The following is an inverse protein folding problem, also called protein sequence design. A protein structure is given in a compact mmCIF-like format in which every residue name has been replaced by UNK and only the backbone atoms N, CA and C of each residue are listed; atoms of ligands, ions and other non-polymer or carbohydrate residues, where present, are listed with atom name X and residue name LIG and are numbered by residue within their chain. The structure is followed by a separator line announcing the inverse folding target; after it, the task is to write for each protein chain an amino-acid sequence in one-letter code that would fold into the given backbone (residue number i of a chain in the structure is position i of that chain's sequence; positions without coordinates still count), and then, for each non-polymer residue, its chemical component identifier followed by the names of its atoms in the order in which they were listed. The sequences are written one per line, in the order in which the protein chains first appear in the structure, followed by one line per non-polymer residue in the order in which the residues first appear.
data_IF_171879951804
#
_entry.id   IF_171879951804
#
_cell.length_a   1.000
_cell.length_b   1.000
_cell.length_c   1.000
_cell.angle_alpha   90.00
_cell.angle_beta   90.00
_cell.angle_gamma   90.00
#
_symmetry.space_group_name_H-M   'P 1'
#
loop_
_entity.id
_entity.type
_entity.pdbx_description
1 polymer ?
#
# COMPACT_ATOMS: atom_id res chain seq x y z
N UNK A 1 -3.70 -20.45 -0.43
CA UNK A 1 -4.53 -19.58 -1.69
C UNK A 1 -5.72 -18.89 -0.36
N UNK A 2 -5.98 -17.56 -1.15
CA UNK A 2 -6.58 -16.80 -0.80
C UNK A 2 -8.10 -15.70 -2.18
N UNK A 3 -8.95 -15.49 -1.41
CA UNK A 3 -9.70 -14.45 -2.67
C UNK A 3 -10.30 -13.91 -1.61
N UNK A 4 -10.21 -12.31 -2.18
CA UNK A 4 -10.53 -10.93 -1.77
C UNK A 4 -10.94 -9.92 -2.51
N UNK A 5 -12.04 -9.12 -2.10
CA UNK A 5 -12.36 -7.87 -3.06
C UNK A 5 -11.98 -6.21 -1.93
N UNK A 6 -12.15 -5.85 -2.94
CA UNK A 6 -12.13 -4.22 -2.65
C UNK A 6 -12.82 -3.88 -3.68
N UNK A 7 -14.07 -2.63 -2.98
CA UNK A 7 -14.20 -1.90 -3.94
C UNK A 7 -13.48 -0.45 -3.91
N UNK A 8 -13.60 0.06 -5.28
CA UNK A 8 -12.59 1.41 -5.12
C UNK A 8 -13.35 2.09 -5.44
N UNK A 9 -13.61 2.75 -5.45
CA UNK A 9 -14.34 4.63 -6.18
C UNK A 9 -13.71 5.93 -6.15
N UNK A 10 -13.92 6.75 -6.80
CA UNK A 10 -12.78 8.21 -6.41
C UNK A 10 -13.60 8.72 -5.41
N UNK A 11 -12.30 9.14 -4.74
CA UNK A 11 -12.55 9.96 -3.75
C UNK A 11 -13.87 10.85 -3.16
N UNK A 12 -14.10 11.83 -4.45
CA UNK A 12 -15.23 13.20 -4.38
C UNK A 12 -16.46 12.82 -4.48
N UNK A 13 -16.77 11.25 -5.18
CA UNK A 13 -17.68 10.36 -5.07
C UNK A 13 -17.95 9.80 -3.86
N UNK A 14 -17.09 9.66 -3.16
CA UNK A 14 -17.06 8.44 -1.87
C UNK A 14 -17.54 8.98 -0.91
N UNK A 15 -17.02 10.67 -1.16
CA UNK A 15 -17.51 11.83 -0.22
C UNK A 15 -19.05 12.44 -0.59
N UNK A 16 -19.17 12.64 -1.65
CA UNK A 16 -20.57 12.91 -2.22
C UNK A 16 -21.36 12.39 -1.59
N UNK A 17 -21.43 10.76 -1.62
CA UNK A 17 -22.45 9.56 -1.21
C UNK A 17 -22.26 9.79 0.22
N UNK A 18 -21.40 10.07 1.02
CA UNK A 18 -21.29 10.05 2.25
C UNK A 18 -20.86 8.37 3.02
N UNK A 19 -19.79 7.47 2.01
CA UNK A 19 -19.92 6.58 1.96
C UNK A 19 -18.07 6.49 2.90
N UNK A 20 -18.43 5.28 3.61
CA UNK A 20 -17.12 4.61 4.85
C UNK A 20 -15.92 5.19 4.24
N UNK A 21 -15.01 5.51 4.41
CA UNK A 21 -13.80 5.38 3.84
C UNK A 21 -12.59 5.13 4.47
N UNK A 22 -11.92 3.75 4.30
CA UNK A 22 -10.90 3.05 5.06
C UNK A 22 -9.37 3.51 4.65
N UNK A 23 -9.71 4.01 3.51
CA UNK A 23 -8.07 4.35 3.47
C UNK A 23 -8.36 5.28 1.85
N UNK A 24 -7.43 5.82 1.46
CA UNK A 24 -6.91 6.75 0.07
C UNK A 24 -5.33 5.69 -0.41
N UNK A 25 -5.61 5.55 -1.54
CA UNK A 25 -5.04 5.17 -3.19
C UNK A 25 -4.45 6.54 -3.22
N UNK A 26 -3.12 6.95 -2.93
CA UNK A 26 -2.66 8.65 -3.30
C UNK A 26 -2.40 8.08 -4.16
N UNK A 27 -1.18 7.41 -4.49
CA UNK A 27 -0.24 7.05 -5.78
C UNK A 27 -0.07 5.53 -6.38
N UNK A 28 0.45 5.13 -7.25
CA UNK A 28 0.76 3.83 -7.45
C UNK A 28 1.71 3.89 -8.96
N UNK A 29 2.40 3.14 -8.66
CA UNK A 29 3.92 3.04 -10.19
C UNK A 29 3.12 1.24 -10.06
N UNK A 30 3.43 0.91 -11.46
CA UNK A 30 3.63 -0.32 -11.81
C UNK A 30 4.12 -0.50 -13.05
N UNK A 31 5.16 -1.64 -13.08
CA UNK A 31 5.87 -1.51 -14.29
C UNK A 31 5.84 -3.16 -14.94
N UNK A 32 5.13 -3.38 -16.32
CA UNK A 32 4.71 -4.62 -16.53
C UNK A 32 6.32 -5.67 -16.79
N UNK A 33 5.31 -6.72 -16.53
CA UNK A 33 6.40 -8.19 -16.79
C UNK A 33 7.49 -8.55 -17.72
N UNK A 34 7.02 -7.67 -18.43
CA UNK A 34 7.60 -7.84 -20.24
C UNK A 34 8.93 -6.99 -20.21
N UNK A 35 9.07 -6.05 -19.48
CA UNK A 35 9.64 -4.87 -19.22
C UNK A 35 10.87 -5.49 -19.32
N UNK A 36 11.48 -6.86 -19.00
CA UNK A 36 12.60 -7.38 -18.58
C UNK A 36 13.48 -7.39 -20.10
N UNK A 37 13.07 -6.71 -21.06
CA UNK A 37 13.63 -7.23 -22.32
C UNK A 37 14.82 -6.20 -23.03
N UNK A 38 15.99 -6.58 -22.51
CA UNK A 38 17.08 -5.77 -23.35
C UNK A 38 17.30 -4.82 -23.88
N UNK A 39 16.58 -3.36 -23.72
CA UNK A 39 16.83 -2.42 -23.52
C UNK A 39 17.22 -1.45 -23.01
N UNK A 40 16.77 -1.49 -21.75
CA UNK A 40 16.41 -1.05 -20.61
C UNK A 40 16.90 -1.45 -19.68
N UNK A 41 18.02 -0.67 -18.94
CA UNK A 41 19.16 -1.51 -17.71
C UNK A 41 18.57 -2.36 -16.96
N UNK A 42 16.99 -2.86 -16.47
CA UNK A 42 16.37 -3.21 -15.64
C UNK A 42 16.41 -4.56 -15.78
N UNK A 43 17.60 -5.29 -15.57
CA UNK A 43 17.97 -7.04 -15.13
C UNK A 43 17.41 -7.28 -14.57
N UNK A 44 17.28 -7.08 -13.54
CA UNK A 44 15.90 -8.63 -12.22
C UNK A 44 14.77 -7.55 -11.67
N UNK A 45 13.98 -8.23 -11.01
CA UNK A 45 12.72 -8.00 -10.10
C UNK A 45 13.71 -6.64 -8.84
N UNK A 46 14.27 -6.45 -8.97
CA UNK A 46 15.25 -5.90 -7.79
C UNK A 46 15.57 -4.69 -8.45
N UNK A 47 15.77 -4.36 -9.87
CA UNK A 47 16.28 -3.52 -10.01
C UNK A 47 14.63 -2.47 -10.41
N UNK A 48 13.73 -3.16 -10.86
CA UNK A 48 12.21 -2.57 -10.86
C UNK A 48 11.53 -2.39 -9.90
N UNK A 49 11.98 -3.34 -8.52
CA UNK A 49 11.83 -2.29 -7.63
C UNK A 49 12.37 -0.83 -7.16
N UNK A 50 13.69 -0.97 -7.06
CA UNK A 50 14.30 0.39 -7.14
C UNK A 50 14.01 1.28 -8.07
N UNK A 51 13.49 1.81 -9.40
CA UNK A 51 12.91 2.32 -9.96
C UNK A 51 11.22 2.92 -9.88
N UNK A 52 10.67 1.79 -9.52
CA UNK A 52 9.53 1.71 -8.75
C UNK A 52 9.05 3.03 -7.56
N UNK A 53 10.38 3.15 -6.73
CA UNK A 53 10.59 3.52 -5.66
C UNK A 53 11.26 4.96 -6.43
N UNK A 54 11.71 4.87 -7.45
CA UNK A 54 12.73 6.28 -7.98
C UNK A 54 11.16 7.00 -8.88
N UNK A 55 10.48 6.13 -9.42
CA UNK A 55 9.15 6.87 -10.60
C UNK A 55 8.70 7.58 -8.96
N UNK A 56 8.27 7.34 -7.78
CA UNK A 56 7.29 7.56 -7.24
C UNK A 56 7.81 8.63 -6.29
N UNK A 57 8.85 8.43 -5.70
CA UNK A 57 9.11 9.29 -4.46
C UNK A 57 10.35 10.57 -5.23
N UNK A 58 10.81 10.56 -6.43
CA UNK A 58 12.16 11.15 -7.07
C UNK A 58 11.58 11.84 -8.11
N UNK A 59 11.01 11.03 -9.34
CA UNK A 59 10.48 11.37 -10.70
C UNK A 59 9.31 12.43 -10.43
N UNK A 60 8.15 11.71 -9.66
CA UNK A 60 6.90 12.41 -9.66
C UNK A 60 7.04 13.28 -8.36
N UNK A 61 8.05 13.39 -7.24
CA UNK A 61 8.04 14.06 -6.21
C UNK A 61 6.62 14.44 -5.46
N UNK A 62 6.00 14.04 -5.27
CA UNK A 62 4.67 14.32 -5.11
C UNK A 62 4.37 13.69 -3.06
N UNK A 63 5.15 12.95 -2.77
CA UNK A 63 5.29 12.02 -1.47
C UNK A 63 6.89 12.44 -0.80
N UNK A 64 6.74 12.76 0.37
CA UNK A 64 8.08 13.02 0.94
C UNK A 64 8.32 11.67 1.99
N UNK A 65 9.13 11.16 1.46
CA UNK A 65 9.81 9.84 2.11
C UNK A 65 9.39 9.66 3.96
N UNK A 66 9.66 11.17 4.13
CA UNK A 66 9.79 11.30 6.10
C UNK A 66 8.55 11.12 6.39
N UNK A 67 6.98 10.87 5.32
CA UNK A 67 6.02 10.67 5.79
C UNK A 67 5.13 9.45 5.65
N UNK A 68 6.71 8.33 4.93
CA UNK A 68 5.98 7.36 4.94
C UNK A 68 6.49 6.97 6.93
N UNK A 69 5.43 6.04 7.31
CA UNK A 69 5.75 5.30 8.60
C UNK A 69 5.57 3.70 8.48
N UNK A 70 5.15 3.04 7.77
CA UNK A 70 5.50 1.66 7.42
C UNK A 70 5.35 1.55 5.98
N UNK A 71 6.17 0.06 5.96
CA UNK A 71 6.28 -0.52 4.63
C UNK A 71 5.75 -2.09 4.88
N UNK A 72 5.07 -2.16 3.83
CA UNK A 72 4.38 -3.61 3.68
C UNK A 72 4.88 -4.20 2.48
N UNK A 73 5.65 -5.35 3.21
CA UNK A 73 6.18 -6.24 1.43
C UNK A 73 5.40 -7.25 1.06
N UNK A 74 5.19 -6.84 0.30
CA UNK A 74 3.50 -7.81 -0.54
C UNK A 74 3.99 -9.31 -0.84
N UNK A 75 5.22 -9.37 -0.80
CA UNK A 75 5.61 -10.74 -2.27
C UNK A 75 7.20 -11.15 -1.63
N UNK A 76 7.22 -12.18 -1.38
CA UNK A 76 8.59 -12.72 -1.09
C UNK A 76 8.84 -14.01 -2.22
N UNK A 77 9.30 -13.82 -3.11
CA UNK A 77 9.89 -15.06 -3.43
C UNK A 77 11.39 -15.90 -3.05
N UNK A 78 11.12 -17.23 -3.27
CA UNK A 78 12.24 -17.80 -2.60
C UNK A 78 13.83 -17.39 -3.23
N UNK A 79 14.00 -16.59 -4.25
CA UNK A 79 14.83 -15.78 -5.46
C UNK A 79 15.06 -14.41 -4.57
N UNK A 80 14.12 -13.66 -4.00
CA UNK A 80 13.87 -12.28 -3.87
C UNK A 80 13.26 -12.31 -2.64
N UNK A 81 13.44 -12.59 -1.84
CA UNK A 81 12.99 -12.85 0.14
C UNK A 81 12.94 -11.40 0.49
N UNK A 82 12.05 -11.28 1.51
CA UNK A 82 12.08 -10.05 2.61
C UNK A 82 13.07 -9.42 2.84
N UNK A 83 13.77 -10.11 2.90
CA UNK A 83 15.25 -9.37 2.93
C UNK A 83 15.91 -8.70 2.20
N UNK A 84 15.62 -9.44 0.46
CA UNK A 84 16.85 -8.70 -0.40
C UNK A 84 15.47 -7.06 -0.52
N UNK A 85 14.24 -7.64 -0.40
CA UNK A 85 13.38 -5.97 -0.74
C UNK A 85 13.73 -4.73 0.10
N UNK A 86 14.14 -5.64 1.94
CA UNK A 86 13.84 -4.82 2.89
C UNK A 86 15.24 -3.62 2.76
N UNK A 87 16.44 -4.81 1.94
CA UNK A 87 17.64 -3.88 1.73
C UNK A 87 17.64 -2.69 0.69
N UNK A 88 16.83 -2.70 -0.57
CA UNK A 88 16.70 -2.06 -1.52
C UNK A 88 15.90 -0.72 -1.17
N UNK A 89 14.93 -1.07 -0.35
CA UNK A 89 14.02 -0.10 0.46
C UNK A 89 14.49 0.71 1.31
N UNK A 90 15.43 0.41 2.26
CA UNK A 90 16.65 0.75 3.13
C UNK A 90 17.15 1.81 2.71
N UNK A 91 18.64 1.03 1.32
CA UNK A 91 18.85 1.61 0.46
C UNK A 91 18.56 3.15 -0.10
N UNK A 92 17.46 2.84 -0.26
CA UNK A 92 17.22 4.09 -1.02
C UNK A 92 16.19 5.06 -0.24
N UNK A 93 15.82 4.59 0.96
CA UNK A 93 15.26 5.48 2.44
C UNK A 93 16.40 6.50 3.19
N UNK A 94 17.90 5.25 2.86
CA UNK A 94 18.76 5.80 3.47
C UNK A 94 19.55 7.35 2.50
N UNK A 95 19.73 6.68 1.54
CA UNK A 95 20.62 8.21 0.76
C UNK A 95 19.40 9.72 0.63
N UNK A 96 18.46 9.48 1.18
CA UNK A 96 17.53 10.76 0.93
C UNK A 96 17.64 10.82 2.46
N UNK A 97 18.80 10.83 3.24
CA UNK A 97 18.99 11.65 4.58
C UNK A 97 17.95 11.51 5.54
N UNK A 98 17.24 10.58 5.86
CA UNK A 98 16.35 10.00 7.00
C UNK A 98 16.67 10.10 8.11
N UNK A 99 16.54 10.89 8.94
CA UNK A 99 16.88 10.43 10.38
C UNK A 99 16.40 9.53 11.27
N UNK A 100 14.89 9.07 10.50
CA UNK A 100 13.95 7.88 10.71
C UNK A 100 14.16 6.37 10.78
N UNK A 101 13.75 5.66 11.90
CA UNK A 101 14.01 4.33 11.86
C UNK A 101 12.13 4.28 11.00
N UNK A 102 12.10 3.28 10.17
CA UNK A 102 10.90 2.83 9.23
C UNK A 102 10.28 1.90 9.45
N UNK A 103 9.27 1.62 9.87
CA UNK A 103 8.53 0.12 10.47
C UNK A 103 8.60 -0.55 9.27
N UNK A 104 8.57 -1.78 9.35
CA UNK A 104 8.13 -2.86 7.65
C UNK A 104 7.40 -4.30 8.18
N UNK A 105 6.41 -4.69 7.53
CA UNK A 105 6.22 -5.97 7.48
C UNK A 105 6.19 -6.45 6.34
N UNK A 106 5.30 -7.72 6.20
CA UNK A 106 5.07 -8.66 5.06
C UNK A 106 3.91 -9.74 5.99
N UNK A 107 2.57 -9.60 5.14
CA UNK A 107 1.16 -10.12 5.79
C UNK A 107 1.88 -11.93 5.09
N UNK A 108 2.35 -12.27 4.22
CA UNK A 108 2.54 -13.34 3.86
C UNK A 108 3.34 -14.02 5.25
N UNK A 109 4.21 -13.42 6.45
CA UNK A 109 4.50 -13.99 7.48
C UNK A 109 3.29 -15.17 8.29
N UNK A 110 1.91 -13.61 8.24
CA UNK A 110 0.99 -14.68 8.38
C UNK A 110 0.08 -15.36 8.05
N UNK A 111 -0.17 -15.61 6.41
CA UNK A 111 -1.20 -15.88 5.95
C UNK A 111 -0.39 -16.82 5.07
N UNK A 112 0.84 -17.12 4.76
CA UNK A 112 1.58 -17.22 3.55
C UNK A 112 1.87 -16.77 2.73
N UNK A 113 2.54 -17.09 1.61
CA UNK A 113 2.45 -16.92 -0.01
C UNK A 113 0.61 -17.08 -0.42
N UNK A 114 0.26 -15.68 -0.87
CA UNK A 114 -1.95 -16.04 -1.62
C UNK A 114 -1.04 -15.75 -3.14
N UNK A 115 -0.40 -16.15 -3.55
CA UNK A 115 0.68 -15.77 -4.81
C UNK A 115 -0.46 -14.50 -5.31
N UNK A 116 -1.39 -14.62 -6.12
CA UNK A 116 -1.91 -13.76 -7.15
C UNK A 116 -2.78 -12.76 -6.07
N UNK A 117 -3.47 -13.16 -4.78
CA UNK A 117 -3.82 -12.41 -3.99
C UNK A 117 -3.17 -11.47 -2.95
N UNK A 118 -1.95 -11.74 -3.24
CA UNK A 118 -1.22 -11.01 -2.20
C UNK A 118 -1.50 -9.87 -2.15
N UNK A 119 -1.07 -8.75 -3.17
CA UNK A 119 -1.24 -7.75 -3.26
C UNK A 119 -2.42 -7.21 -2.65
N UNK A 120 -3.88 -7.83 -2.55
CA UNK A 120 -4.52 -7.08 -2.34
C UNK A 120 -5.27 -7.32 -0.85
N UNK A 121 -4.31 -9.03 -0.15
CA UNK A 121 -4.26 -9.18 1.12
C UNK A 121 -3.38 -8.09 1.90
N UNK A 122 -2.70 -7.76 0.59
CA UNK A 122 -1.99 -6.71 1.65
C UNK A 122 -2.22 -5.24 1.74
N UNK A 123 -2.53 -4.70 0.85
CA UNK A 123 -3.94 -3.59 1.01
C UNK A 123 -4.82 -3.82 1.91
N UNK A 124 -5.72 -4.95 2.81
CA UNK A 124 -6.76 -4.57 3.16
C UNK A 124 -5.99 -5.16 4.32
N UNK A 125 -4.61 -5.74 4.86
CA UNK A 125 -3.93 -5.53 5.98
C UNK A 125 -3.61 -4.01 6.19
N UNK A 126 -3.09 -2.87 5.50
CA UNK A 126 -3.24 -1.47 5.53
C UNK A 126 -3.65 -0.96 5.73
N UNK A 127 -5.05 -1.08 4.89
CA UNK A 127 -6.29 -0.09 5.17
C UNK A 127 -6.89 -0.45 6.52
N UNK A 128 -6.83 -1.97 7.21
CA UNK A 128 -6.78 -1.98 8.70
C UNK A 128 -6.34 -1.23 9.40
N UNK A 129 -4.82 -0.92 9.55
CA UNK A 129 -3.73 -0.60 9.62
C UNK A 129 -4.24 1.21 10.20
N UNK A 130 -4.45 1.35 9.04
CA UNK A 130 -4.85 3.20 8.65
C UNK A 130 -6.01 3.34 9.76
N UNK A 131 -7.23 2.57 9.63
CA UNK A 131 -7.98 2.39 10.16
C UNK A 131 -8.31 2.64 11.81
N UNK A 132 -8.03 1.84 11.82
CA UNK A 132 -7.46 1.54 13.12
C UNK A 132 -6.54 2.27 14.62
N UNK A 133 -5.77 2.87 13.38
CA UNK A 133 -4.61 4.01 13.74
C UNK A 133 -3.28 2.74 14.35
N UNK A 134 -3.02 1.38 13.92
CA UNK A 134 -2.22 0.13 14.84
C UNK A 134 -1.37 -0.62 13.91
N UNK A 135 -0.19 -0.92 14.39
CA UNK A 135 0.80 -1.34 13.58
C UNK A 135 0.45 -2.65 14.55
N UNK A 136 0.22 -4.29 13.57
CA UNK A 136 0.01 -5.73 14.05
C UNK A 136 1.48 -6.04 13.96
N UNK A 137 1.30 -7.00 15.68
CA UNK A 137 3.09 -7.95 15.27
C UNK A 137 3.15 -8.67 14.54
N UNK A 138 4.24 -9.02 13.67
CA UNK A 138 4.15 -10.13 12.53
C UNK A 138 4.62 -11.41 13.42
N UNK A 139 3.68 -12.53 12.96
CA UNK A 139 3.05 -13.65 13.81
C UNK A 139 4.35 -15.12 13.83
N UNK A 140 4.88 -14.63 12.35
CA UNK A 140 5.64 -15.67 12.21
C UNK A 140 6.85 -15.15 11.50
N UNK A 141 7.60 -14.66 12.17
CA UNK A 141 9.46 -14.16 11.90
C UNK A 141 10.22 -15.02 11.42
N UNK A 142 10.26 -14.68 10.59
CA UNK A 142 11.08 -15.75 10.01
C UNK A 142 12.75 -15.96 9.86
N UNK A 143 13.77 -16.16 9.27
CA UNK A 143 15.20 -15.95 9.63
C UNK A 143 15.35 -14.94 8.17
N UNK A 144 14.29 -14.55 7.30
CA UNK A 144 14.36 -13.60 6.09
C UNK A 144 14.12 -12.44 6.64
N UNK A 145 13.25 -12.23 7.58
CA UNK A 145 12.52 -11.14 8.35
C UNK A 145 13.46 -10.48 9.54
N UNK A 146 14.57 -11.73 10.22
CA UNK A 146 15.05 -11.56 10.87
C UNK A 146 16.53 -11.12 10.75
N UNK A 147 16.77 -11.85 8.90
CA UNK A 147 17.77 -10.76 8.66
C UNK A 147 17.87 -9.31 8.07
N UNK A 148 16.83 -9.15 7.54
CA UNK A 148 16.45 -7.86 7.30
C UNK A 148 16.78 -6.84 8.20
N UNK A 149 16.05 -7.06 9.21
CA UNK A 149 16.05 -6.10 10.38
C UNK A 149 17.08 -6.12 10.82
N UNK A 150 18.37 -7.11 11.38
CA UNK A 150 19.72 -7.18 11.78
C UNK A 150 20.71 -6.79 10.41
N UNK A 151 20.48 -6.82 9.40
CA UNK A 151 21.01 -6.27 8.48
C UNK A 151 20.77 -5.13 7.66
N UNK A 152 19.59 -4.64 7.71
CA UNK A 152 19.35 -3.54 6.74
C UNK A 152 18.99 -2.04 8.05
N UNK A 153 20.01 -1.02 7.52
CA UNK A 153 20.20 0.05 8.08
C UNK A 153 18.61 0.85 8.12
N UNK A 154 18.06 1.44 9.45
CA UNK A 154 16.78 2.16 9.57
C UNK A 154 15.40 1.14 9.04
N UNK A 155 15.56 -0.01 9.20
CA UNK A 155 14.51 -0.84 9.72
C UNK A 155 14.42 -1.04 10.51
N UNK A 156 13.28 -1.29 11.09
CA UNK A 156 12.56 -2.39 12.36
C UNK A 156 11.30 -2.78 12.09
N UNK A 157 10.88 -3.74 12.97
CA UNK A 157 9.95 -4.42 13.36
C UNK A 157 9.56 -4.41 14.52
N UNK A 158 7.65 -4.45 14.60
CA UNK A 158 6.84 -4.38 16.00
C UNK A 158 6.49 -5.63 16.16
N UNK A 159 6.98 -6.08 18.03
CA UNK A 159 6.81 -7.49 18.42
C UNK A 159 5.56 -7.32 18.79
N UNK A 160 5.08 -6.29 19.22
CA UNK A 160 3.52 -6.35 19.99
C UNK A 160 3.01 -5.17 19.25
N UNK A 161 1.92 -5.53 19.79
CA UNK A 161 0.50 -4.57 18.85
C UNK A 161 1.19 -2.83 19.38
N UNK A 162 1.28 -2.13 18.56
CA UNK A 162 1.93 -0.60 18.41
C UNK A 162 0.84 0.79 17.71
N UNK A 163 1.03 1.46 18.65
CA UNK A 163 -0.13 2.63 17.73
C UNK A 163 0.71 3.18 16.95
N UNK A 164 0.15 3.84 15.39
CA UNK A 164 0.86 4.83 14.42
C UNK A 164 1.19 6.16 15.80
N UNK A 165 2.05 7.12 15.53
CA UNK A 165 1.91 8.22 16.19
C UNK A 165 0.48 9.19 15.94
N UNK A 166 0.18 9.77 16.93
CA UNK A 166 -0.71 10.48 16.98
C UNK A 166 -1.04 11.92 15.92
N UNK A 167 0.36 13.02 15.94
CA UNK A 167 0.24 14.00 15.49
C UNK A 167 0.27 14.16 13.75
N UNK A 168 0.14 12.93 13.44
CA UNK A 168 1.01 13.08 11.68
C UNK A 168 -0.54 12.28 11.01
N UNK A 169 -0.93 12.56 9.85
CA UNK A 169 -1.73 11.47 8.58
C UNK A 169 -0.81 10.15 9.00
N UNK A 170 -1.26 9.10 9.24
CA UNK A 170 -0.85 7.41 8.56
C UNK A 170 -0.25 7.26 6.83
N UNK A 171 0.58 7.44 6.60
CA UNK A 171 1.42 6.71 5.39
C UNK A 171 1.76 5.66 5.35
N UNK A 172 1.22 5.06 4.31
CA UNK A 172 2.01 3.21 4.21
C UNK A 172 2.21 2.88 2.53
N UNK A 173 3.10 2.73 2.92
CA UNK A 173 3.67 1.95 1.12
C UNK A 173 3.35 0.70 0.91
N UNK A 174 3.19 0.05 -0.23
CA UNK A 174 3.10 -1.13 -0.24
C UNK A 174 4.02 -2.01 -1.38
N UNK A 175 5.10 -2.65 -0.95
CA UNK A 175 5.87 -2.78 -2.24
C UNK A 175 5.80 -4.00 -2.47
N UNK A 176 5.48 -4.18 -4.16
CA UNK A 176 5.99 -5.59 -4.65
C UNK A 176 6.98 -5.55 -5.52
N UNK A 177 7.06 -7.05 -6.15
CA UNK A 177 8.02 -7.14 -7.36
C UNK A 177 7.76 -5.81 -8.71
N UNK A 178 6.57 -5.52 -9.27
CA UNK A 178 6.34 -5.10 -10.41
C UNK A 178 5.46 -4.27 -9.62
N UNK A 179 4.95 -3.51 -8.94
CA UNK A 179 4.08 -2.73 -8.11
C UNK A 179 4.68 -1.86 -6.86
N UNK A 180 3.92 -0.38 -7.03
CA UNK A 180 4.51 -0.06 -5.65
C UNK A 180 3.57 1.29 -5.11
N UNK A 181 2.34 0.93 -4.67
CA UNK A 181 1.69 2.09 -3.65
C UNK A 181 1.48 2.50 -2.90
N UNK A 182 1.26 3.94 -2.16
CA UNK A 182 1.17 4.61 -1.68
C UNK A 182 -0.09 4.75 -0.73
N UNK A 183 -0.37 4.13 0.26
CA UNK A 183 -1.65 4.49 1.06
C UNK A 183 -1.94 5.40 2.18
N UNK A 184 -2.68 6.11 2.48
CA UNK A 184 -3.01 6.91 2.81
C UNK A 184 -4.16 7.14 3.99
N UNK A 185 -4.73 7.53 5.35
CA UNK A 185 -5.68 8.14 6.06
C UNK A 185 -6.59 9.14 5.56
N UNK A 186 -7.52 8.42 5.57
CA UNK A 186 -8.41 9.48 5.28
C UNK A 186 -8.81 10.39 6.31
N UNK A 187 -8.48 11.86 7.24
CA UNK A 187 -9.05 12.56 7.58
C UNK A 187 -10.37 13.29 7.62
N UNK A 188 -11.58 12.35 8.10
CA UNK A 188 -12.95 13.10 8.32
C UNK A 188 -12.73 14.69 8.56
N UNK A 189 -12.49 15.23 8.04
CA UNK A 189 -12.37 16.99 8.33
C UNK A 189 -14.11 17.31 8.67
N UNK A 190 -14.31 18.15 9.86
CA UNK A 190 -15.14 18.68 9.90
C UNK A 190 -15.63 20.00 9.72
N UNK A 191 -16.62 19.96 8.57
CA UNK A 191 -17.32 20.91 7.92
C UNK A 191 -16.98 21.65 6.96
N UNK A 192 -15.77 22.35 6.96
CA UNK A 192 -15.21 23.61 6.49
C UNK A 192 -14.03 23.61 5.82
N UNK A 193 -13.17 22.46 6.13
CA UNK A 193 -11.73 22.01 4.96
C UNK A 193 -12.35 21.19 3.99
N UNK A 194 -13.41 20.88 3.18
CA UNK A 194 -13.77 19.66 2.73
C UNK A 194 -13.76 20.64 1.20
N UNK A 195 -14.38 22.17 1.05
CA UNK A 195 -14.47 22.94 0.44
C UNK A 195 -13.06 23.36 -0.35
N UNK A 196 -11.70 23.20 0.79
CA UNK A 196 -10.26 23.43 0.42
C UNK A 196 -9.74 22.07 -0.83
N UNK A 197 -10.25 20.92 -0.12
CA UNK A 197 -9.92 19.75 -1.21
C UNK A 197 -10.29 19.80 -2.78
N UNK A 198 -11.97 20.02 -2.67
CA UNK A 198 -12.43 20.57 -3.96
C UNK A 198 -12.35 21.03 -4.54
N UNK A 199 -11.78 23.11 -3.99
CA UNK A 199 -10.51 23.90 -4.61
C UNK A 199 -9.62 23.40 -5.02
N UNK A 200 -8.88 22.46 -4.57
CA UNK A 200 -7.34 22.11 -5.30
C UNK A 200 -7.94 21.45 -6.74
N UNK A 201 -8.71 20.19 -6.60
CA UNK A 201 -9.22 20.09 -7.89
C UNK A 201 -9.84 20.63 -8.61
N UNK A 202 -10.60 22.52 -8.68
CA UNK A 202 -10.84 23.24 -9.67
C UNK A 202 -9.92 23.83 -10.04
N UNK A 203 -9.00 23.82 -9.69
CA UNK A 203 -7.83 25.28 -10.23
C UNK A 203 -6.54 24.26 -11.07
N UNK A 204 -7.07 23.51 -11.06
CA UNK A 204 -5.79 22.39 -12.20
C UNK A 204 -6.26 22.32 -13.57
N UNK A 205 -7.33 22.85 -13.98
CA UNK A 205 -8.03 22.70 -15.21
C UNK A 205 -7.00 23.69 -16.07
N UNK A 206 -5.88 24.39 -15.94
CA UNK A 206 -5.05 24.86 -17.30
C UNK A 206 -4.34 24.05 -17.67
N UNK A 207 -4.57 22.70 -18.62
CA UNK A 207 -3.41 22.29 -19.29
C UNK A 207 -1.97 21.93 -19.31
N UNK A 208 -2.13 20.96 -17.91
CA UNK A 208 -1.69 19.39 -18.53
C UNK A 208 -1.98 18.56 -18.03
N UNK A 209 -2.64 17.23 -18.62
CA UNK A 209 -3.03 16.02 -18.72
C UNK A 209 -2.64 15.57 -17.71
N UNK A 210 -2.84 15.12 -16.31
CA UNK A 210 -2.48 14.60 -15.53
C UNK A 210 -3.49 13.19 -14.40
N UNK A 211 -3.25 12.05 -14.62
CA UNK A 211 -4.91 11.44 -14.48
C UNK A 211 -4.34 11.08 -12.72
N UNK A 212 -4.61 12.04 -12.19
CA UNK A 212 -4.70 12.29 -10.84
C UNK A 212 -5.94 11.43 -10.60
N UNK A 213 -6.55 10.34 -10.04
CA UNK A 213 -7.29 9.52 -9.49
C UNK A 213 -7.23 8.73 -8.36
N UNK A 214 -7.71 9.79 -6.90
CA UNK A 214 -7.41 9.47 -5.74
C UNK A 214 -8.48 8.14 -5.76
N UNK A 215 -8.17 6.64 -5.51
CA UNK A 215 -9.18 5.86 -5.37
C UNK A 215 -9.56 5.58 -3.92
N UNK A 216 -10.31 5.06 -3.25
CA UNK A 216 -10.42 4.23 -1.90
C UNK A 216 -10.76 3.03 -2.10
N UNK A 217 -10.59 2.51 -0.79
CA UNK A 217 -10.40 1.05 -0.31
C UNK A 217 -12.10 0.51 0.01
N UNK A 218 -13.08 -0.39 -0.26
CA UNK A 218 -13.87 -0.99 0.72
C UNK A 218 -13.65 -2.55 0.41
N UNK A 219 -12.95 -2.96 1.92
CA UNK A 219 -12.77 -4.53 1.91
C UNK A 219 -13.14 -5.36 2.55
N UNK A 220 -13.66 -6.29 1.53
CA UNK A 220 -14.55 -7.56 2.02
C UNK A 220 -12.97 -9.17 1.78
N UNK A 221 -13.00 -9.43 2.60
CA UNK A 221 -12.27 -10.91 2.83
C UNK A 221 -13.22 -12.00 3.47
N UNK A 222 -13.27 -13.41 3.22
CA UNK A 222 -13.57 -14.71 3.18
C UNK A 222 -12.60 -15.69 3.44
N UNK A 223 -13.20 -17.14 4.27
CA UNK A 223 -11.62 -18.29 4.21
C UNK A 223 -12.70 -18.93 3.10
N UNK A 224 -12.22 -19.57 2.07
CA UNK A 224 -13.04 -20.32 1.33
C UNK A 224 -12.38 -21.60 1.41
N UNK A 225 -13.68 -22.17 1.97
CA UNK A 225 -13.70 -24.29 2.58
C UNK A 225 -14.92 -24.25 1.96
N UNK A 226 -15.56 -23.61 1.55
CA UNK A 226 -17.23 -23.54 1.14
C UNK A 226 -18.42 -22.41 0.30
N UNK A 227 -17.71 -21.68 -0.35
CA UNK A 227 -18.29 -20.18 -1.37
C UNK A 227 -19.11 -20.76 -2.40
N UNK A 228 -19.34 -21.70 -2.41
CA UNK A 228 -20.51 -21.90 -3.85
C UNK A 228 -21.62 -20.50 -4.04
N UNK A 229 -20.89 -20.19 -5.06
CA UNK A 229 -21.28 -18.90 -5.99
C UNK A 229 -21.76 -17.68 -5.51
N UNK A 230 -21.01 -16.62 -5.70
CA UNK A 230 -21.05 -15.19 -5.76
C UNK A 230 -21.62 -14.68 -7.07
N UNK A 231 -23.15 -14.74 -7.38
CA UNK A 231 -23.44 -14.33 -8.66
C UNK A 231 -23.23 -12.90 -8.43
N UNK A 232 -22.45 -12.17 -9.63
CA UNK A 232 -22.32 -10.80 -9.92
C UNK A 232 -23.31 -10.13 -11.19
N UNK A 233 -24.51 -9.77 -10.94
CA UNK A 233 -25.22 -8.85 -11.74
C UNK A 233 -24.44 -7.81 -12.22
N UNK A 234 -24.62 -8.03 -13.58
CA UNK A 234 -24.22 -6.75 -14.26
C UNK A 234 -24.81 -5.28 -14.41
N UNK A 235 -25.98 -4.68 -13.52
CA UNK A 235 -26.55 -3.74 -13.67
C UNK A 235 -26.51 -3.41 -12.33
N UNK A 236 -26.16 -2.33 -11.54
CA UNK A 236 -26.22 -1.65 -10.26
C UNK A 236 -25.85 -2.20 -8.92
N UNK A 237 -24.43 -1.61 -8.07
CA UNK A 237 -24.05 -1.72 -7.42
C UNK A 237 -23.95 -2.82 -6.78
N UNK A 238 -22.66 -3.88 -6.37
CA UNK A 238 -22.80 -5.09 -5.80
C UNK A 238 -22.82 -4.45 -4.07
N UNK A 239 -23.83 -4.25 -3.43
CA UNK A 239 -23.45 -4.49 -1.88
C UNK A 239 -23.59 -5.53 -1.48
N UNK A 240 -22.01 -5.74 -0.83
CA UNK A 240 -21.92 -6.82 0.18
C UNK A 240 -22.16 -6.18 1.57
N UNK A 241 -22.87 -6.42 2.71
CA UNK A 241 -22.79 -6.32 4.02
C UNK A 241 -22.28 -7.33 4.56
N UNK A 242 -21.27 -6.82 5.51
CA UNK A 242 -21.26 -7.51 6.48
C UNK A 242 -21.63 -6.96 8.03
N UNK A 243 -22.34 -7.59 8.09
CA UNK A 243 -23.49 -7.54 9.73
C UNK A 243 -22.64 -8.07 10.47
N UNK A 244 -22.66 -7.78 11.74
CA UNK A 244 -22.07 -8.47 12.35
C UNK A 244 -23.18 -8.03 13.62
#
# INVERSE_FOLDING_TARGET
EGVALVLLKRLSDAVRDSDSIYCVIRDIVSYPRNKLNKSDCLNSPLDIQFELLNDIYTVRNRIDLSQVLYVEIDHADKEYDVFHKAKIISDFFNRCETDSHLCFGSIASNIGDTQHAAGIASLIKVSLMIKNRMIPPQKNYDQTIAKAESKTCGLYMVKELSLFPADKPVKICISGNYAHAIIEEWLELSGSHCNKIMARENAESTGIQMCEQQYYVIVITGKCDSLSTVKLDSKSSVILSVVS
#
